data_IF_296317186225
#
_entry.id   IF_296317186225
#
_cell.length_a   1.000
_cell.length_b   1.000
_cell.length_c   1.000
_cell.angle_alpha   90.00
_cell.angle_beta   90.00
_cell.angle_gamma   90.00
#
_symmetry.space_group_name_H-M   'P 1'
#
loop_
_entity.id
_entity.type
_entity.pdbx_description
1 polymer ?
#
# COMPACT_ATOMS: atom_id res chain seq x y z
N UNK A 1 1.70 -20.34 1.39
CA UNK A 1 2.12 -18.99 -0.22
C UNK A 1 2.14 -17.56 0.60
N UNK A 2 3.57 -17.08 -0.03
CA UNK A 2 3.82 -15.77 0.34
C UNK A 2 3.56 -14.62 -0.83
N UNK A 3 2.41 -13.67 -0.72
CA UNK A 3 2.07 -12.77 -1.45
C UNK A 3 2.66 -11.37 -1.68
N UNK A 4 3.38 -10.92 -2.66
CA UNK A 4 4.10 -9.66 -2.52
C UNK A 4 3.21 -8.47 -3.13
N UNK A 5 2.50 -7.36 -2.88
CA UNK A 5 1.72 -6.28 -3.76
C UNK A 5 2.78 -5.37 -3.58
N UNK A 6 3.14 -4.57 -5.21
CA UNK A 6 4.55 -3.68 -4.83
C UNK A 6 3.17 -2.60 -5.56
N UNK A 7 2.88 -1.34 -4.66
CA UNK A 7 2.25 -0.17 -5.32
C UNK A 7 2.78 1.07 -5.55
N UNK A 8 2.60 2.14 -6.76
CA UNK A 8 3.28 3.17 -6.91
C UNK A 8 1.88 3.79 -6.70
N UNK A 9 1.81 5.13 -5.40
CA UNK A 9 1.19 5.85 -5.26
C UNK A 9 1.35 7.62 -5.72
N UNK A 10 0.30 8.16 -6.33
CA UNK A 10 0.53 9.41 -6.71
C UNK A 10 -0.18 10.51 -5.62
N UNK A 11 0.42 11.50 -4.72
CA UNK A 11 -0.28 12.51 -4.03
C UNK A 11 -0.40 13.77 -4.99
N UNK A 12 -1.53 14.03 -5.54
CA UNK A 12 -1.09 15.39 -6.36
C UNK A 12 -1.25 16.54 -5.55
N UNK A 13 -1.48 16.51 -4.61
CA UNK A 13 -2.36 17.77 -3.53
C UNK A 13 -1.47 17.90 -2.30
N UNK A 14 -0.07 16.87 -2.09
CA UNK A 14 0.90 16.96 -1.14
C UNK A 14 1.74 18.33 -1.59
N UNK A 15 2.09 19.21 -0.84
CA UNK A 15 3.54 19.77 -1.38
C UNK A 15 4.06 20.35 -0.34
N UNK A 16 4.64 19.00 0.31
CA UNK A 16 5.55 18.91 1.61
C UNK A 16 5.55 17.35 2.08
N UNK A 17 6.48 16.64 2.20
CA UNK A 17 6.74 16.06 3.17
C UNK A 17 5.52 15.96 4.12
N UNK A 18 5.40 16.84 5.22
CA UNK A 18 4.19 16.52 5.73
C UNK A 18 3.06 16.26 5.39
N UNK A 19 2.93 17.09 4.24
CA UNK A 19 1.70 16.72 3.75
C UNK A 19 0.89 14.99 3.31
N UNK A 20 2.34 14.56 2.74
CA UNK A 20 1.99 13.11 2.33
C UNK A 20 2.00 12.42 3.69
N UNK A 21 3.02 12.69 4.40
CA UNK A 21 2.95 11.41 6.07
C UNK A 21 1.51 11.29 6.27
N UNK A 22 0.67 12.37 6.32
CA UNK A 22 -0.82 12.27 6.67
C UNK A 22 -1.73 10.89 5.79
N UNK A 23 -1.65 11.08 4.92
CA UNK A 23 -2.56 9.85 4.61
C UNK A 23 -1.54 8.43 4.41
N UNK A 24 -0.04 8.39 4.47
CA UNK A 24 0.09 7.27 4.55
C UNK A 24 0.03 6.87 5.75
N UNK A 25 0.45 7.32 6.91
CA UNK A 25 0.17 6.98 8.23
C UNK A 25 -1.10 5.79 8.25
N UNK A 26 -2.63 6.53 7.74
CA UNK A 26 -3.78 6.13 7.87
C UNK A 26 -3.46 5.20 7.34
N UNK A 27 -3.03 4.62 5.83
CA UNK A 27 -2.96 3.71 4.87
C UNK A 27 -1.97 2.58 6.00
N UNK A 28 -1.16 3.05 6.03
CA UNK A 28 -0.19 1.92 6.87
C UNK A 28 -0.62 1.12 8.17
N UNK A 29 -1.45 2.06 8.84
CA UNK A 29 -1.87 1.65 10.58
C UNK A 29 -3.47 1.07 10.43
N UNK A 30 -4.36 1.64 8.80
CA UNK A 30 -5.24 0.71 8.84
C UNK A 30 -5.08 -0.75 7.89
N UNK A 31 -4.38 -0.48 7.31
CA UNK A 31 -3.46 -2.23 6.25
C UNK A 31 -3.08 -3.23 7.97
N UNK A 32 -2.33 -2.26 9.09
CA UNK A 32 -1.37 -3.12 9.71
C UNK A 32 -2.93 -3.73 10.74
N UNK A 33 -4.00 -2.97 10.91
CA UNK A 33 -4.68 -2.68 12.21
C UNK A 33 -6.05 -3.87 11.65
N UNK A 34 -6.26 -4.11 9.93
CA UNK A 34 -7.22 -4.88 9.36
C UNK A 34 -6.93 -6.16 8.76
N UNK A 35 -5.57 -6.02 8.64
CA UNK A 35 -4.64 -7.38 7.88
C UNK A 35 -3.43 -8.15 8.28
N UNK A 36 -3.31 -9.53 8.42
CA UNK A 36 -2.39 -10.12 8.64
C UNK A 36 -1.23 -9.82 7.87
N UNK A 37 -0.66 -8.51 7.83
CA UNK A 37 0.54 -8.43 6.92
C UNK A 37 1.86 -7.67 7.22
N UNK A 38 2.67 -7.42 6.45
CA UNK A 38 3.51 -6.47 6.27
C UNK A 38 3.78 -5.44 5.25
N UNK A 39 3.41 -4.20 5.95
CA UNK A 39 3.43 -3.03 5.01
C UNK A 39 4.40 -1.94 5.59
N UNK A 40 5.05 -1.52 4.47
CA UNK A 40 6.00 -0.09 4.40
C UNK A 40 6.10 0.57 3.07
N UNK A 41 6.59 1.62 3.41
CA UNK A 41 7.20 2.61 2.15
C UNK A 41 8.75 2.11 2.02
N UNK A 42 8.74 1.70 0.74
CA UNK A 42 9.62 1.26 0.49
C UNK A 42 10.66 2.00 -1.15
N UNK A 43 9.88 2.94 -1.38
CA UNK A 43 10.99 3.81 -2.37
C UNK A 43 10.18 5.44 -2.60
N UNK A 44 10.78 6.40 -2.96
CA UNK A 44 10.17 7.54 -2.78
C UNK A 44 9.89 8.46 -1.67
N UNK A 45 10.88 7.83 -0.58
CA UNK A 45 10.89 8.56 0.46
C UNK A 45 10.85 10.21 0.97
N UNK A 46 12.09 10.31 -0.25
CA UNK A 46 11.97 12.47 -0.04
C UNK A 46 11.16 12.42 -1.21
N UNK A 47 10.32 12.14 -1.78
CA UNK A 47 9.47 12.69 -3.17
C UNK A 47 8.47 13.21 -2.48
N UNK A 48 7.55 14.49 -2.30
CA UNK A 48 6.33 14.82 -1.58
C UNK A 48 5.18 14.31 -2.51
N UNK A 49 5.08 13.76 -3.59
CA UNK A 49 4.06 13.64 -4.45
C UNK A 49 3.90 12.24 -4.89
N UNK A 50 5.24 11.44 -4.28
CA UNK A 50 5.31 9.70 -4.41
C UNK A 50 5.66 9.18 -3.48
N UNK A 51 5.00 8.09 -3.75
CA UNK A 51 5.03 6.74 -2.22
C UNK A 51 5.06 5.59 -3.33
N UNK A 52 6.07 5.11 -3.12
CA UNK A 52 6.04 3.20 -3.29
C UNK A 52 6.06 2.51 -1.85
N UNK A 53 4.88 1.68 -2.02
CA UNK A 53 4.75 0.72 -0.89
C UNK A 53 5.09 -0.77 -1.03
N UNK A 54 5.28 -1.26 -0.23
CA UNK A 54 5.15 -3.14 -0.48
C UNK A 54 4.19 -3.68 0.56
N UNK A 55 3.96 -4.20 0.17
CA UNK A 55 2.76 -5.59 1.29
C UNK A 55 3.43 -6.85 1.28
N UNK A 56 3.28 -7.62 1.95
CA UNK A 56 3.48 -8.91 2.24
C UNK A 56 2.49 -9.96 3.22
N UNK A 57 2.40 -10.91 2.69
CA UNK A 57 1.18 -11.62 3.47
C UNK A 57 1.77 -13.37 3.60
N UNK A 58 0.89 -13.79 3.92
CA UNK A 58 1.20 -15.53 4.26
C UNK A 58 0.13 -15.93 4.59
N UNK A 59 -0.29 -16.83 3.74
CA UNK A 59 -1.93 -17.92 3.64
C UNK A 59 -0.93 -19.20 3.16
N UNK A 60 -2.30 -20.13 3.92
CA UNK A 60 -1.52 -21.57 3.42
C UNK A 60 -2.23 -21.92 1.68
N UNK A 61 -3.42 -20.28 1.61
CA UNK A 61 -4.59 -20.68 0.37
C UNK A 61 -3.85 -19.51 -0.58
N UNK A 62 -3.69 -19.80 -1.49
CA UNK A 62 -3.82 -18.87 -2.45
C UNK A 62 -4.72 -17.52 -2.56
N UNK A 63 -6.05 -18.22 -2.87
CA UNK A 63 -7.38 -17.82 -2.63
C UNK A 63 -7.40 -16.89 -1.97
N UNK A 64 -7.10 -17.14 -0.48
CA UNK A 64 -7.58 -15.92 0.46
C UNK A 64 -6.52 -14.85 0.44
N UNK A 65 -5.35 -15.42 0.47
CA UNK A 65 -3.98 -14.38 0.26
C UNK A 65 -4.72 -13.47 -1.33
N UNK A 66 -5.22 -13.81 -2.46
CA UNK A 66 -5.47 -12.71 -3.32
C UNK A 66 -6.44 -12.32 -2.90
N UNK A 67 -7.34 -12.25 -2.19
CA UNK A 67 -8.89 -11.91 -1.85
C UNK A 67 -7.90 -10.92 -0.67
N UNK A 68 -7.10 -10.83 0.51
CA UNK A 68 -6.50 -9.74 1.03
C UNK A 68 -5.43 -9.27 0.53
N UNK A 69 -5.38 -9.39 -0.52
CA UNK A 69 -4.30 -8.12 -1.20
C UNK A 69 -5.35 -7.67 -2.30
N UNK A 70 -6.19 -7.73 -2.57
CA UNK A 70 -7.78 -7.48 -3.47
C UNK A 70 -7.93 -6.25 -2.63
N UNK A 71 -8.56 -6.56 -1.20
CA UNK A 71 -8.84 -5.67 0.06
C UNK A 71 -8.00 -4.74 0.41
N UNK A 72 -6.79 -4.38 0.59
CA UNK A 72 -5.94 -3.94 1.00
C UNK A 72 -5.79 -2.29 -0.62
N UNK A 73 -5.84 -3.20 -1.60
CA UNK A 73 -5.55 -2.50 -3.05
C UNK A 73 -6.95 -1.47 -2.55
N UNK A 74 -7.90 -1.89 -2.62
CA UNK A 74 -9.08 -1.05 -3.00
C UNK A 74 -9.14 -0.01 -1.69
N UNK A 75 -8.75 -0.14 -0.51
CA UNK A 75 -8.85 0.41 0.48
C UNK A 75 -7.54 1.39 0.26
N UNK A 76 -6.85 1.30 0.28
CA UNK A 76 -5.88 2.55 -0.84
C UNK A 76 -6.42 3.17 -1.71
N UNK A 77 -6.81 2.73 -2.40
CA UNK A 77 -7.20 3.54 -4.08
C UNK A 77 -8.82 4.02 -3.64
N UNK A 78 -9.56 3.73 -2.48
CA UNK A 78 -10.52 4.59 -1.65
C UNK A 78 -9.98 5.77 -0.75
N UNK A 79 -8.30 5.45 -0.58
CA UNK A 79 -7.89 7.08 0.34
C UNK A 79 -8.18 8.34 0.06
N UNK A 80 -8.71 9.17 0.20
CA UNK A 80 -8.39 10.52 0.21
C UNK A 80 -7.32 10.85 -0.34
N UNK A 81 -7.06 11.94 -1.45
CA UNK A 81 -5.39 12.45 -1.54
C UNK A 81 -4.74 11.21 -2.49
N UNK A 82 -5.12 10.33 -2.79
CA UNK A 82 -3.96 8.90 -2.70
C UNK A 82 -4.64 8.59 -4.46
N UNK A 83 -3.43 8.49 -5.70
CA UNK A 83 -4.01 7.62 -6.60
C UNK A 83 -3.15 6.63 -7.08
N UNK A 84 -3.52 5.53 -7.08
CA UNK A 84 -2.47 4.43 -7.42
C UNK A 84 -2.74 3.97 -8.90
N UNK A 85 -1.22 4.61 -9.06
CA UNK A 85 -0.94 4.49 -10.42
C UNK A 85 0.08 3.66 -10.47
N UNK A 86 0.46 2.57 -9.87
CA UNK A 86 0.78 1.41 -10.89
C UNK A 86 1.09 0.23 -9.47
N UNK A 87 0.63 -0.74 -10.21
CA UNK A 87 0.22 -1.99 -9.19
C UNK A 87 1.51 -3.17 -9.69
N UNK A 88 2.01 -3.92 -9.32
CA UNK A 88 2.87 -5.41 -8.99
C UNK A 88 2.17 -6.51 -8.25
N UNK A 89 2.53 -7.82 -8.61
CA UNK A 89 1.78 -8.99 -7.84
C UNK A 89 3.19 -9.70 -8.25
N UNK A 90 3.33 -10.63 -6.85
CA UNK A 90 4.66 -12.16 -6.96
C UNK A 90 4.05 -12.52 -6.02
N UNK A 91 4.15 -14.26 -6.29
CA UNK A 91 3.75 -14.87 -5.58
C UNK A 91 5.49 -15.98 -5.17
N UNK A 92 6.02 -15.76 -3.86
CA UNK A 92 7.19 -16.30 -3.51
C UNK A 92 7.32 -18.13 -3.25
#
# INVERSE_FOLDING_TARGET
MIGLLELELHLPEAQSLKDKRQPLRSILSRVRQDHNVSIAEVAHQDDWQRAGLAVVGVNTERVAMERTLDLILRAIEETPGVVCAGEQRQWL
#
